data_IF_059164582323
#
_entry.id   IF_059164582323
#
_cell.length_a   1.000
_cell.length_b   1.000
_cell.length_c   1.000
_cell.angle_alpha   90.00
_cell.angle_beta   90.00
_cell.angle_gamma   90.00
#
_symmetry.space_group_name_H-M   'P 1'
#
loop_
_entity.id
_entity.type
_entity.pdbx_description
1 polymer ?
#
# COMPACT_ATOMS: atom_id res chain seq x y z
N UNK A 1 -31.78 11.41 27.19
CA UNK A 1 -31.89 10.12 26.35
C UNK A 1 -31.16 10.42 26.03
N UNK A 2 -31.60 10.65 26.69
CA UNK A 2 -30.77 9.61 26.17
C UNK A 2 -30.62 9.95 25.29
N UNK A 3 -30.81 9.90 25.75
CA UNK A 3 -30.27 9.25 24.99
C UNK A 3 -29.62 8.84 24.21
N UNK A 4 -30.10 9.76 24.52
CA UNK A 4 -29.45 9.19 24.04
C UNK A 4 -29.42 8.90 24.14
N UNK A 5 -28.75 9.34 23.95
CA UNK A 5 -28.46 8.37 24.15
C UNK A 5 -28.59 8.16 23.61
N UNK A 6 -28.75 8.49 23.63
CA UNK A 6 -28.69 7.05 23.26
C UNK A 6 -28.06 6.76 22.54
N UNK A 7 -28.19 7.21 22.95
CA UNK A 7 -28.34 7.19 22.21
C UNK A 7 -27.02 6.63 21.87
N UNK A 8 -27.34 6.64 21.97
CA UNK A 8 -26.41 6.44 21.85
C UNK A 8 -25.60 5.26 22.47
N UNK A 9 -26.40 4.72 22.17
CA UNK A 9 -25.62 4.11 22.89
C UNK A 9 -26.19 2.95 22.98
N UNK A 10 -26.69 2.48 22.90
CA UNK A 10 -26.82 1.32 22.75
C UNK A 10 -27.03 0.71 21.79
N UNK A 11 -27.14 1.08 21.94
CA UNK A 11 -27.40 0.82 20.39
C UNK A 11 -26.70 -0.69 20.72
N UNK A 12 -26.29 -1.16 19.81
CA UNK A 12 -25.66 -2.16 19.52
C UNK A 12 -25.00 -3.08 20.19
N UNK A 13 -25.34 -2.96 21.79
CA UNK A 13 -25.21 -3.73 22.50
C UNK A 13 -23.93 -3.93 22.96
N UNK A 14 -22.31 -3.05 22.55
CA UNK A 14 -21.13 -2.84 22.95
C UNK A 14 -20.73 -2.03 24.54
N UNK A 15 -19.98 -2.71 25.09
CA UNK A 15 -19.63 -1.98 26.18
C UNK A 15 -18.94 -0.76 25.83
N UNK A 16 -18.57 0.28 26.53
CA UNK A 16 -17.70 1.31 26.40
C UNK A 16 -16.82 0.87 26.12
N UNK A 17 -15.64 -0.21 26.65
CA UNK A 17 -14.13 -0.58 26.71
C UNK A 17 -14.61 -1.22 25.28
N UNK A 18 -15.49 -1.84 24.42
CA UNK A 18 -15.59 -2.90 23.26
C UNK A 18 -15.84 -1.41 22.02
N UNK A 19 -16.56 -0.25 22.98
CA UNK A 19 -16.39 0.83 21.70
C UNK A 19 -15.21 1.55 21.46
N UNK A 20 -14.67 1.59 22.93
CA UNK A 20 -12.99 2.74 22.70
C UNK A 20 -12.02 1.35 22.09
N UNK A 21 -11.81 -0.12 21.97
CA UNK A 21 -11.43 -1.15 21.38
C UNK A 21 -11.57 -1.12 19.27
N UNK A 22 -12.94 -0.49 19.19
CA UNK A 22 -13.30 -0.60 17.91
C UNK A 22 -12.87 0.78 17.52
N UNK A 23 -13.08 1.72 18.21
CA UNK A 23 -12.90 3.10 17.46
C UNK A 23 -10.95 2.82 17.58
N UNK A 24 -9.91 1.86 18.19
CA UNK A 24 -8.83 1.93 18.19
C UNK A 24 -8.31 1.39 17.39
N UNK A 25 -9.09 0.39 16.62
CA UNK A 25 -8.92 -0.53 15.64
C UNK A 25 -9.08 -0.13 14.43
N UNK A 26 -9.85 1.39 14.49
CA UNK A 26 -10.60 2.29 13.25
C UNK A 26 -9.14 3.13 13.29
N UNK A 27 -8.64 3.44 14.22
CA UNK A 27 -7.36 4.09 13.66
C UNK A 27 -6.55 3.70 13.36
N UNK A 28 -5.71 2.63 13.99
CA UNK A 28 -5.23 0.99 13.38
C UNK A 28 -5.41 1.56 11.81
N UNK A 29 -6.65 1.00 11.08
CA UNK A 29 -6.72 0.87 9.81
C UNK A 29 -6.66 1.83 8.79
N UNK A 30 -6.87 3.22 9.90
CA UNK A 30 -6.37 4.45 9.07
C UNK A 30 -5.02 5.12 8.88
N UNK A 31 -4.38 4.54 9.64
CA UNK A 31 -3.24 4.65 9.98
C UNK A 31 -2.24 4.12 8.80
N UNK A 32 -2.75 2.41 8.79
CA UNK A 32 -1.98 1.28 8.11
C UNK A 32 -2.57 1.94 6.60
N UNK A 33 -3.87 2.19 6.14
CA UNK A 33 -4.60 2.95 4.86
C UNK A 33 -3.39 4.19 4.61
N UNK A 34 -3.17 5.20 5.54
CA UNK A 34 -2.46 6.34 5.24
C UNK A 34 -1.37 5.94 4.65
N UNK A 35 -0.08 5.17 5.36
CA UNK A 35 1.23 4.52 5.04
C UNK A 35 0.75 3.92 3.67
N UNK A 36 0.11 3.14 3.12
CA UNK A 36 0.36 2.50 2.20
C UNK A 36 -0.01 3.63 0.97
N UNK A 37 -0.99 4.55 0.98
CA UNK A 37 -1.67 5.72 0.32
C UNK A 37 -0.11 6.48 -0.22
N UNK A 38 0.24 6.67 1.00
CA UNK A 38 1.69 7.56 0.75
C UNK A 38 2.87 7.25 -0.19
N UNK A 39 2.41 6.01 -0.78
CA UNK A 39 3.50 5.67 -1.51
C UNK A 39 4.70 4.31 -1.16
N UNK A 40 5.75 4.56 -1.49
CA UNK A 40 7.20 3.57 -0.95
C UNK A 40 8.63 4.03 -2.14
N UNK A 41 9.71 3.96 -1.88
CA UNK A 41 10.54 4.26 -1.98
C UNK A 41 11.66 2.76 -2.66
N UNK A 42 12.17 2.93 -3.45
CA UNK A 42 12.86 1.44 -4.19
C UNK A 42 13.94 2.13 -4.59
N UNK A 43 14.94 1.70 -5.08
CA UNK A 43 16.33 1.66 -5.62
C UNK A 43 16.46 1.19 -7.11
N UNK A 44 16.40 1.90 -7.58
CA UNK A 44 16.40 1.57 -9.36
C UNK A 44 17.02 2.67 -9.68
N UNK A 45 17.88 1.93 -11.11
CA UNK A 45 18.25 2.48 -12.01
C UNK A 45 18.01 3.37 -13.35
N UNK A 46 18.00 4.71 -13.07
CA UNK A 46 17.04 5.36 -14.00
C UNK A 46 17.11 5.08 -15.07
N UNK A 47 18.64 4.56 -15.67
CA UNK A 47 18.69 4.67 -17.12
C UNK A 47 20.04 5.18 -17.33
N UNK A 48 20.81 5.94 -16.13
CA UNK A 48 22.42 6.36 -16.15
C UNK A 48 23.32 5.24 -15.80
N UNK A 49 22.76 3.87 -15.62
CA UNK A 49 24.13 3.22 -14.89
C UNK A 49 24.22 3.35 -13.18
N UNK A 50 23.88 3.88 -13.03
CA UNK A 50 24.18 4.28 -11.14
C UNK A 50 22.46 3.92 -10.33
N UNK A 51 21.92 3.35 -9.93
CA UNK A 51 20.75 3.18 -8.68
C UNK A 51 20.71 4.38 -7.89
N UNK A 52 19.87 4.53 -7.72
CA UNK A 52 19.34 5.88 -7.16
C UNK A 52 17.88 5.47 -6.38
N UNK A 53 17.63 5.69 -5.46
CA UNK A 53 16.28 5.88 -4.35
C UNK A 53 15.03 6.52 -4.97
N UNK A 54 14.08 6.18 -5.54
CA UNK A 54 12.95 6.85 -6.29
C UNK A 54 11.89 6.99 -5.42
N UNK A 55 10.50 7.88 -5.35
CA UNK A 55 9.51 7.57 -4.80
C UNK A 55 8.56 7.10 -5.51
N UNK A 56 7.54 6.08 -5.30
CA UNK A 56 7.05 5.43 -5.76
C UNK A 56 5.01 6.05 -5.60
N UNK A 57 4.42 6.40 -6.45
CA UNK A 57 3.27 6.98 -5.82
C UNK A 57 2.36 5.43 -5.87
N UNK A 58 1.33 5.28 -4.43
CA UNK A 58 1.03 4.13 -4.84
C UNK A 58 -0.51 4.25 -4.03
N UNK A 59 -1.43 5.30 -4.19
CA UNK A 59 -2.93 5.67 -3.93
C UNK A 59 -3.42 4.33 -4.96
N UNK A 60 -5.10 4.35 -4.74
CA UNK A 60 -6.06 3.01 -5.01
C UNK A 60 -5.63 3.05 -6.67
N UNK A 61 -5.87 3.81 -7.22
CA UNK A 61 -5.66 4.12 -8.51
C UNK A 61 -4.32 3.44 -9.07
N UNK A 62 -2.72 4.09 -8.69
CA UNK A 62 -1.44 3.58 -8.37
C UNK A 62 -1.63 1.95 -8.82
N UNK A 63 -2.43 1.97 -7.41
CA UNK A 63 -2.22 -0.05 -7.08
C UNK A 63 -2.89 -0.81 -8.27
N UNK A 64 -3.60 -0.24 -8.66
CA UNK A 64 -4.63 -0.88 -9.85
C UNK A 64 -3.91 -0.86 -11.34
N UNK A 65 -3.20 0.35 -11.37
CA UNK A 65 -2.29 0.31 -12.50
C UNK A 65 -0.77 -0.76 -12.36
N UNK A 66 -0.26 -0.80 -11.18
CA UNK A 66 0.59 -1.77 -10.86
C UNK A 66 0.27 -3.02 -11.14
N UNK A 67 -0.98 -3.63 -10.67
CA UNK A 67 -1.09 -4.90 -10.73
C UNK A 67 -1.84 -5.35 -12.23
N UNK A 68 -2.77 -4.20 -12.83
CA UNK A 68 -3.14 -4.49 -14.60
C UNK A 68 -1.28 -4.82 -15.28
N UNK A 69 -0.70 -3.48 -14.99
CA UNK A 69 1.04 -3.75 -15.72
C UNK A 69 1.72 -4.74 -15.91
N UNK A 70 1.58 -5.59 -14.09
CA UNK A 70 2.13 -6.67 -13.41
C UNK A 70 1.76 -7.82 -14.50
N UNK A 71 0.51 -7.94 -14.34
CA UNK A 71 -0.73 -8.81 -15.30
C UNK A 71 0.22 -9.42 -16.77
N UNK A 72 -0.17 -7.74 -17.27
CA UNK A 72 0.55 -7.48 -18.92
C UNK A 72 1.68 -7.92 -19.29
N UNK A 73 2.63 -7.65 -17.89
CA UNK A 73 4.30 -8.04 -18.14
C UNK A 73 4.12 -10.06 -18.02
N UNK A 74 3.52 -10.52 -17.35
CA UNK A 74 3.47 -11.59 -17.21
C UNK A 74 2.98 -12.46 -18.01
N UNK A 75 2.04 -11.90 -18.38
CA UNK A 75 1.18 -12.20 -20.57
C UNK A 75 2.10 -12.42 -21.42
N UNK A 76 2.87 -11.23 -21.31
CA UNK A 76 4.29 -10.90 -22.86
C UNK A 76 4.97 -11.66 -22.24
N UNK A 77 5.56 -12.37 -20.90
CA UNK A 77 6.91 -13.46 -20.62
C UNK A 77 6.04 -14.92 -21.18
N UNK A 78 4.32 -14.58 -21.00
CA UNK A 78 4.24 -16.01 -21.43
C UNK A 78 3.83 -16.40 -23.02
N UNK A 79 4.36 -15.53 -23.29
CA UNK A 79 4.36 -15.32 -25.43
C UNK A 79 2.94 -14.36 -25.88
N UNK A 80 2.13 -14.34 -24.81
CA UNK A 80 1.36 -13.18 -25.94
C UNK A 80 1.47 -11.40 -26.84
N UNK A 81 1.03 -12.17 -27.91
CA UNK A 81 1.78 -10.96 -28.54
C UNK A 81 0.17 -9.62 -28.26
N UNK A 82 0.79 -8.73 -29.46
CA UNK A 82 0.06 -7.23 -29.12
C UNK A 82 0.11 -6.06 -27.70
N UNK A 83 0.88 -6.96 -26.92
CA UNK A 83 1.85 -6.17 -25.72
C UNK A 83 3.05 -5.56 -26.21
N UNK A 84 3.48 -4.29 -25.59
CA UNK A 84 4.54 -3.45 -25.61
C UNK A 84 5.36 -3.91 -24.75
N UNK A 85 6.90 -4.47 -25.38
CA UNK A 85 7.81 -5.08 -24.47
C UNK A 85 8.50 -4.19 -23.60
N UNK A 86 8.23 -3.02 -23.09
CA UNK A 86 8.76 -1.81 -22.05
C UNK A 86 7.46 -1.61 -21.60
N UNK A 87 7.82 -0.90 -19.98
CA UNK A 87 7.04 -0.45 -19.46
C UNK A 87 7.72 1.22 -18.75
N UNK A 88 6.97 2.01 -19.59
CA UNK A 88 6.85 3.36 -18.87
C UNK A 88 6.81 3.97 -17.87
N UNK A 89 7.33 4.39 -16.68
CA UNK A 89 7.33 4.49 -14.95
C UNK A 89 7.29 5.61 -14.69
N UNK A 90 6.60 6.02 -14.10
CA UNK A 90 6.91 7.44 -13.69
C UNK A 90 7.25 7.76 -11.94
N UNK A 91 8.33 7.98 -11.58
CA UNK A 91 9.10 8.34 -10.09
C UNK A 91 9.68 9.35 -9.92
N UNK A 92 9.95 9.42 -8.57
CA UNK A 92 10.10 10.90 -8.54
C UNK A 92 11.31 10.85 -7.30
N UNK A 93 12.20 11.92 -7.63
CA UNK A 93 13.28 12.24 -6.86
C UNK A 93 13.05 13.18 -5.35
N UNK A 94 13.90 12.57 -4.82
CA UNK A 94 13.59 13.72 -3.28
C UNK A 94 13.40 15.18 -3.56
N UNK A 95 13.55 15.64 -3.99
CA UNK A 95 13.22 17.16 -4.51
C UNK A 95 12.09 17.27 -5.34
N UNK A 96 11.41 16.04 -5.37
CA UNK A 96 10.16 16.07 -6.54
C UNK A 96 10.45 15.83 -8.15
N UNK A 97 11.67 15.80 -8.60
CA UNK A 97 11.66 15.52 -9.87
C UNK A 97 11.26 14.54 -10.46
N UNK A 98 10.65 14.94 -11.50
CA UNK A 98 9.71 13.89 -12.35
C UNK A 98 11.04 12.40 -12.90
N UNK A 99 10.98 11.55 -12.69
CA UNK A 99 11.89 10.35 -13.67
C UNK A 99 11.00 9.97 -13.98
N UNK A 100 10.86 9.24 -15.66
CA UNK A 100 10.54 8.34 -16.44
C UNK A 100 11.23 7.43 -16.49
N UNK A 101 10.79 6.07 -15.70
CA UNK A 101 11.37 5.21 -15.92
C UNK A 101 11.20 4.17 -17.54
N UNK A 102 12.09 3.35 -18.08
CA UNK A 102 11.45 2.63 -19.41
C UNK A 102 12.37 1.32 -18.69
N UNK A 103 11.40 0.30 -18.20
CA UNK A 103 11.66 -1.12 -17.97
C UNK A 103 11.36 -2.50 -18.68
N UNK A 104 11.86 -3.00 -18.66
CA UNK A 104 11.26 -4.60 -18.92
C UNK A 104 10.75 -5.09 -18.24
N UNK A 105 9.89 -6.10 -18.84
CA UNK A 105 8.99 -7.00 -18.17
C UNK A 105 9.53 -7.22 -16.53
N UNK A 106 10.73 -8.27 -17.02
CA UNK A 106 11.45 -8.27 -15.78
C UNK A 106 11.70 -7.14 -14.66
N UNK A 107 12.35 -5.89 -14.95
CA UNK A 107 12.45 -4.50 -14.44
C UNK A 107 11.16 -5.06 -13.41
N UNK A 108 10.00 -4.31 -14.19
CA UNK A 108 8.85 -3.91 -13.73
C UNK A 108 8.09 -4.77 -12.37
N UNK A 109 8.20 -6.39 -12.95
CA UNK A 109 7.68 -7.33 -11.74
C UNK A 109 8.63 -7.35 -10.86
N UNK A 110 10.00 -7.13 -10.80
CA UNK A 110 10.83 -7.05 -9.80
C UNK A 110 10.29 -5.56 -8.61
N UNK A 111 10.31 -4.57 -9.54
CA UNK A 111 9.76 -3.07 -8.83
C UNK A 111 7.75 -3.33 -8.25
N UNK A 112 7.59 -4.48 -8.92
CA UNK A 112 6.26 -4.56 -8.16
C UNK A 112 6.21 -5.49 -6.90
N UNK A 113 7.08 -6.63 -7.27
CA UNK A 113 6.88 -7.49 -6.10
C UNK A 113 7.99 -7.04 -5.12
N UNK A 114 8.83 -6.41 -5.04
CA UNK A 114 9.87 -6.43 -4.34
C UNK A 114 9.74 -4.89 -3.65
N UNK A 115 9.22 -3.89 -4.21
CA UNK A 115 8.94 -2.86 -4.21
C UNK A 115 7.72 -2.48 -3.64
N UNK A 116 6.33 -2.39 -4.68
CA UNK A 116 5.26 -2.11 -4.17
C UNK A 116 4.32 -3.20 -3.42
N UNK A 117 4.41 -4.53 -3.26
CA UNK A 117 3.90 -5.43 -2.76
C UNK A 117 4.76 -5.62 -1.63
N UNK A 118 5.68 -5.55 -1.24
CA UNK A 118 6.48 -5.68 -0.19
C UNK A 118 6.36 -4.41 1.02
N UNK A 119 6.29 -3.60 0.21
CA UNK A 119 5.67 -2.50 1.31
C UNK A 119 4.16 -2.86 1.65
N UNK A 120 3.64 -2.80 0.56
CA UNK A 120 2.21 -2.70 1.16
C UNK A 120 1.83 -3.92 2.25
N UNK A 121 2.83 -5.24 2.24
CA UNK A 121 2.56 -5.95 3.22
C UNK A 121 3.21 -5.76 4.50
N UNK A 122 4.35 -4.88 4.63
CA UNK A 122 4.74 -4.80 5.60
C UNK A 122 4.31 -3.53 6.59
N UNK A 123 3.30 -2.92 5.63
CA UNK A 123 2.61 -1.48 6.34
C UNK A 123 1.34 -2.60 6.93
N UNK A 124 0.50 -3.37 6.33
CA UNK A 124 -0.56 -4.42 6.65
C UNK A 124 -0.03 -4.96 7.78
N UNK A 125 1.43 -5.59 8.10
CA UNK A 125 1.91 -6.43 9.27
C UNK A 125 2.07 -5.60 10.31
N UNK A 126 2.16 -4.43 9.76
CA UNK A 126 2.52 -3.38 11.37
C UNK A 126 1.83 -3.01 11.98
N UNK A 127 0.39 -2.87 11.01
CA UNK A 127 -1.05 -2.52 11.90
C UNK A 127 -1.93 -4.20 12.37
N UNK A 128 -1.34 -4.84 11.96
CA UNK A 128 -1.58 -6.36 12.28
C UNK A 128 -1.27 -6.31 13.35
N UNK A 129 0.04 -6.09 13.90
CA UNK A 129 1.38 -6.34 14.95
C UNK A 129 0.43 -4.87 16.44
N UNK A 130 -0.46 -3.70 15.76
CA UNK A 130 -0.52 -2.61 16.87
C UNK A 130 -2.31 -3.69 17.16
N UNK A 131 -3.12 -4.11 16.03
CA UNK A 131 -4.10 -4.52 16.73
C UNK A 131 -4.13 -5.84 17.50
N UNK A 132 -2.58 -6.89 17.20
CA UNK A 132 -2.95 -7.99 18.07
C UNK A 132 -2.53 -7.36 19.33
N UNK A 133 -1.66 -6.54 19.83
CA UNK A 133 -1.09 -5.81 20.98
C UNK A 133 -2.59 -5.18 21.92
N UNK A 134 -3.70 -4.45 20.91
CA UNK A 134 -4.46 -3.84 21.35
C UNK A 134 -5.53 -5.02 21.83
N UNK A 135 -5.53 -6.26 21.30
CA UNK A 135 -6.33 -7.22 21.52
C UNK A 135 -5.65 -7.70 23.24
N UNK A 136 -4.73 -8.02 23.19
CA UNK A 136 -3.54 -8.26 24.80
C UNK A 136 -4.36 -7.64 25.74
N UNK A 137 -3.65 -6.11 25.41
CA UNK A 137 -3.94 -5.44 26.38
C UNK A 137 -5.51 -5.07 27.46
N UNK A 138 -6.74 -5.73 26.01
CA UNK A 138 -8.33 -6.00 26.40
C UNK A 138 -8.27 -7.24 27.26
N UNK A 139 -7.41 -8.30 27.03
CA UNK A 139 -7.27 -9.64 27.48
C UNK A 139 -6.65 -9.46 29.39
N UNK A 140 -6.11 -8.54 29.68
CA UNK A 140 -5.47 -8.94 30.58
C UNK A 140 -6.38 -8.31 32.26
#
# INVERSE_FOLDING_TARGET
>A
MPKTEIGQHEISGLSGAEHDKAAARAAIDAETSAAILAGFDYEIDPGTGTPETLHFSYDAFDQQNFSDTANACLMLKSGAQGLPESVTWNAYRADGELVRLVLTADAFLALYAGGALAYKAACMAEGGTKKAALEAEGAA
#
